data_IF_969029669097
#
_entry.id   IF_969029669097
#
_cell.length_a   1.000
_cell.length_b   1.000
_cell.length_c   1.000
_cell.angle_alpha   90.00
_cell.angle_beta   90.00
_cell.angle_gamma   90.00
#
_symmetry.space_group_name_H-M   'P 1'
#
loop_
_entity.id
_entity.type
_entity.pdbx_description
1 polymer ?
#
# COMPACT_ATOMS: atom_id res chain seq x y z
N UNK A 1 -16.01 -7.13 17.31
CA UNK A 1 -15.39 -6.91 15.82
C UNK A 1 -16.22 -5.89 15.18
N UNK A 2 -15.58 -4.92 14.73
CA UNK A 2 -15.61 -3.64 13.91
C UNK A 2 -17.05 -4.50 13.11
N UNK A 3 -18.04 -3.15 13.03
CA UNK A 3 -18.95 -3.68 12.39
C UNK A 3 -18.57 -3.47 10.25
N UNK A 4 -19.10 -3.79 9.23
CA UNK A 4 -19.18 -3.35 8.19
C UNK A 4 -19.75 -2.29 7.52
N UNK A 5 -18.63 -1.09 7.73
CA UNK A 5 -19.49 -0.07 8.01
C UNK A 5 -19.71 0.19 6.17
N UNK A 6 -19.35 -0.01 5.60
CA UNK A 6 -19.31 0.25 3.96
C UNK A 6 -20.48 -0.37 3.54
N UNK A 7 -21.48 -1.07 4.32
CA UNK A 7 -22.75 -1.56 3.78
C UNK A 7 -24.04 -0.59 4.24
N UNK A 8 -25.18 -0.65 3.96
CA UNK A 8 -25.96 -0.35 4.21
C UNK A 8 -26.86 -1.13 5.03
N UNK A 9 -28.26 -1.02 5.15
CA UNK A 9 -28.96 -2.28 6.44
C UNK A 9 -29.38 -3.08 5.41
N UNK A 10 -29.23 -2.31 4.11
CA UNK A 10 -29.84 -3.80 2.87
C UNK A 10 -28.67 -4.77 1.89
N UNK A 11 -27.95 -4.53 3.09
CA UNK A 11 -26.30 -5.13 2.45
C UNK A 11 -25.94 -4.41 0.92
N UNK A 12 -26.37 -3.32 0.77
CA UNK A 12 -25.85 -2.40 -0.75
C UNK A 12 -24.39 -2.08 -0.15
N UNK A 13 -23.44 -2.02 -0.91
CA UNK A 13 -22.20 -1.28 -0.66
C UNK A 13 -22.84 0.39 -0.70
N UNK A 14 -21.80 0.96 0.18
CA UNK A 14 -22.36 2.41 0.23
C UNK A 14 -20.75 3.07 0.66
N UNK A 15 -20.58 4.66 0.20
CA UNK A 15 -19.64 5.42 0.89
C UNK A 15 -19.92 5.87 2.30
N UNK A 16 -19.66 5.62 3.97
CA UNK A 16 -19.83 6.23 4.77
C UNK A 16 -19.45 7.44 4.56
N UNK A 17 -20.95 8.51 5.10
CA UNK A 17 -20.72 9.88 5.92
C UNK A 17 -19.56 10.04 6.59
N UNK A 18 -18.41 10.98 6.44
CA UNK A 18 -18.09 11.32 7.68
C UNK A 18 -17.56 12.40 7.73
N UNK A 19 -18.41 13.96 7.16
CA UNK A 19 -18.21 15.16 7.43
C UNK A 19 -18.38 15.28 8.97
N UNK A 20 -19.88 15.10 9.79
CA UNK A 20 -19.20 15.21 10.64
C UNK A 20 -18.62 14.62 11.87
N UNK A 21 -17.34 13.72 11.22
CA UNK A 21 -16.26 13.18 12.23
C UNK A 21 -15.23 14.31 12.76
N UNK A 22 -14.90 14.47 13.86
CA UNK A 22 -14.08 15.54 13.90
C UNK A 22 -12.85 15.20 13.23
N UNK A 23 -11.58 16.32 13.15
CA UNK A 23 -10.70 16.01 12.38
C UNK A 23 -9.69 15.36 13.71
N UNK A 24 -8.89 14.01 12.85
CA UNK A 24 -8.09 13.43 13.68
C UNK A 24 -7.22 12.90 12.95
N UNK A 25 -5.52 13.05 13.36
CA UNK A 25 -4.65 11.82 13.17
C UNK A 25 -4.61 10.52 12.87
N UNK A 26 -4.70 9.92 11.50
CA UNK A 26 -4.93 8.91 11.81
C UNK A 26 -3.72 8.23 10.93
N UNK A 27 -3.10 7.00 11.81
CA UNK A 27 -2.08 5.91 10.85
C UNK A 27 -2.53 4.69 10.37
N UNK A 28 -2.60 4.61 9.17
CA UNK A 28 -2.80 3.00 8.58
C UNK A 28 -1.13 2.38 7.99
N UNK A 29 -1.12 1.19 8.18
CA UNK A 29 0.22 0.35 8.30
C UNK A 29 -0.46 -0.47 7.63
N UNK A 30 0.25 -0.95 6.54
CA UNK A 30 0.03 -2.06 5.28
C UNK A 30 1.53 -2.73 5.64
N UNK A 31 1.40 -4.43 5.18
CA UNK A 31 2.53 -4.69 4.26
C UNK A 31 2.34 -5.84 3.76
N UNK A 32 3.25 -6.13 2.58
CA UNK A 32 3.00 -6.96 1.71
C UNK A 32 3.95 -7.98 1.02
N UNK A 33 4.55 -9.26 0.43
CA UNK A 33 5.29 -9.84 0.12
C UNK A 33 5.27 -10.16 -1.11
N UNK A 34 6.37 -10.62 -1.59
CA UNK A 34 6.82 -10.91 -2.95
C UNK A 34 7.43 -11.56 -3.19
N UNK A 35 6.94 -12.91 -3.34
CA UNK A 35 8.30 -13.83 -3.90
C UNK A 35 9.01 -13.86 -5.44
N UNK A 36 10.02 -14.35 -5.45
CA UNK A 36 10.23 -13.65 -6.97
C UNK A 36 11.85 -15.00 -6.98
N UNK A 37 11.97 -15.58 -8.09
CA UNK A 37 12.77 -16.75 -8.06
C UNK A 37 14.43 -16.32 -7.67
N UNK A 38 14.92 -17.10 -7.17
CA UNK A 38 16.25 -16.93 -6.91
C UNK A 38 17.24 -15.52 -7.68
N UNK A 39 17.36 -16.18 -8.63
CA UNK A 39 18.17 -15.02 -9.70
C UNK A 39 18.26 -13.64 -9.51
N UNK A 40 16.51 -13.56 -9.98
CA UNK A 40 15.93 -11.81 -9.59
C UNK A 40 16.11 -10.90 -8.17
N UNK A 41 16.08 -12.65 -6.95
CA UNK A 41 16.19 -11.70 -6.05
C UNK A 41 17.70 -10.96 -6.05
N UNK A 42 18.82 -11.96 -6.21
CA UNK A 42 20.26 -12.08 -6.23
C UNK A 42 20.29 -10.22 -6.89
N UNK A 43 19.77 -10.64 -8.19
CA UNK A 43 20.18 -9.20 -9.04
C UNK A 43 19.88 -7.75 -8.94
N UNK A 44 18.91 -7.96 -7.81
CA UNK A 44 17.84 -6.77 -7.17
C UNK A 44 18.76 -6.68 -6.03
N UNK A 45 19.30 -7.47 -5.10
CA UNK A 45 20.18 -7.51 -3.80
C UNK A 45 21.82 -6.34 -4.36
N UNK A 46 21.62 -7.13 -5.50
CA UNK A 46 23.49 -6.68 -5.58
C UNK A 46 23.27 -5.45 -7.01
N UNK A 47 22.31 -4.73 -7.00
CA UNK A 47 21.67 -3.41 -7.69
C UNK A 47 22.32 -4.35 -9.30
N UNK A 48 22.18 -5.34 -10.18
CA UNK A 48 22.32 -5.58 -10.91
C UNK A 48 21.07 -5.80 -12.28
N UNK A 49 20.20 -4.90 -11.57
CA UNK A 49 18.97 -4.83 -12.75
C UNK A 49 19.22 -3.96 -13.52
N UNK A 50 19.26 -4.27 -15.15
CA UNK A 50 19.91 -3.19 -15.74
C UNK A 50 18.95 -1.78 -16.30
N UNK A 51 17.73 -1.56 -15.76
CA UNK A 51 16.66 -0.72 -15.40
C UNK A 51 16.56 -0.32 -14.04
N UNK A 52 18.22 -0.23 -13.13
CA UNK A 52 18.82 0.60 -12.29
C UNK A 52 18.13 -0.11 -10.88
N UNK A 53 17.80 1.56 -10.14
CA UNK A 53 17.30 0.90 -8.70
C UNK A 53 15.80 0.36 -8.82
N UNK A 54 15.68 -0.72 -8.75
CA UNK A 54 14.39 -1.31 -8.75
C UNK A 54 13.66 -1.20 -7.55
N UNK A 55 14.40 -0.95 -6.23
CA UNK A 55 13.58 -0.61 -4.83
C UNK A 55 13.49 0.55 -4.79
N UNK A 56 14.43 1.63 -5.19
CA UNK A 56 13.61 2.78 -5.24
C UNK A 56 12.73 3.38 -6.52
N UNK A 57 12.58 2.95 -7.57
CA UNK A 57 11.53 3.03 -8.70
C UNK A 57 10.11 2.68 -7.78
N UNK A 58 9.93 0.83 -6.89
CA UNK A 58 9.19 0.60 -6.53
C UNK A 58 8.26 1.54 -5.54
N UNK A 59 9.15 2.06 -4.41
CA UNK A 59 9.13 3.06 -3.59
C UNK A 59 8.71 4.03 -3.83
N UNK A 60 9.07 5.11 -5.03
CA UNK A 60 8.37 5.63 -6.01
C UNK A 60 6.70 5.56 -6.43
N UNK A 61 6.93 4.35 -6.80
CA UNK A 61 5.60 3.49 -7.15
C UNK A 61 3.99 3.59 -5.84
N UNK A 62 5.10 2.89 -5.06
CA UNK A 62 4.12 2.94 -4.12
C UNK A 62 3.51 4.09 -3.12
N UNK A 63 4.17 5.16 -3.70
CA UNK A 63 4.18 6.74 -2.64
C UNK A 63 3.20 6.98 -3.41
N UNK A 64 3.44 6.88 -4.93
CA UNK A 64 2.20 7.13 -6.16
C UNK A 64 0.68 7.23 -5.78
N UNK A 65 1.05 5.87 -5.73
CA UNK A 65 -0.13 4.60 -5.57
C UNK A 65 -1.28 5.18 -4.13
N UNK A 66 -0.49 5.04 -3.29
CA UNK A 66 -1.24 6.06 -2.40
C UNK A 66 -1.79 6.90 -2.01
N UNK A 67 -1.48 8.04 -3.12
CA UNK A 67 -2.61 9.29 -3.15
C UNK A 67 -3.06 9.17 -4.01
N UNK A 68 -3.40 7.76 -4.76
CA UNK A 68 -4.60 7.48 -5.51
C UNK A 68 -5.42 6.28 -5.03
N UNK A 69 -5.36 6.66 -3.82
CA UNK A 69 -6.02 5.19 -2.87
C UNK A 69 -7.92 5.61 -3.59
N UNK A 70 -7.84 6.97 -3.24
CA UNK A 70 -9.56 6.66 -3.62
C UNK A 70 -10.38 6.42 -4.94
N UNK A 71 -8.89 6.61 -5.79
CA UNK A 71 -9.66 6.00 -7.25
C UNK A 71 -9.34 4.66 -7.25
N UNK A 72 -8.59 3.89 -6.61
CA UNK A 72 -8.07 2.40 -6.80
C UNK A 72 -9.16 1.19 -5.94
N UNK A 73 -9.49 2.24 -4.67
CA UNK A 73 -10.29 1.36 -3.69
C UNK A 73 -11.71 2.12 -3.85
N UNK A 74 -12.67 1.08 -4.04
CA UNK A 74 -13.79 1.82 -4.29
C UNK A 74 -14.19 2.40 -3.18
N UNK A 75 -15.32 3.20 -2.67
CA UNK A 75 -15.83 3.81 -1.60
C UNK A 75 -15.14 4.37 -0.82
N UNK A 76 -13.65 4.39 -0.84
CA UNK A 76 -13.02 5.23 0.09
C UNK A 76 -13.03 6.64 -0.49
N UNK A 77 -12.98 7.44 0.68
CA UNK A 77 -12.72 8.99 0.32
C UNK A 77 -11.63 9.27 0.15
N UNK A 78 -11.36 10.17 -0.18
CA UNK A 78 -10.24 11.18 -0.88
C UNK A 78 -9.88 11.34 0.41
N UNK A 79 -8.28 11.06 0.48
CA UNK A 79 -7.48 11.50 1.80
C UNK A 79 -6.17 12.39 1.77
N UNK A 80 -6.41 13.31 2.52
CA UNK A 80 -5.27 14.11 3.17
C UNK A 80 -4.11 13.55 3.57
N UNK A 81 -3.41 13.54 3.14
CA UNK A 81 -2.30 12.54 3.16
C UNK A 81 -0.91 13.02 3.71
N UNK A 82 -0.38 13.71 4.74
CA UNK A 82 0.93 14.50 5.15
C UNK A 82 1.84 13.63 5.08
N UNK A 83 1.83 12.48 5.39
CA UNK A 83 3.17 11.27 5.43
C UNK A 83 2.77 9.99 4.77
N UNK A 84 3.90 9.75 3.83
CA UNK A 84 3.76 8.39 3.26
C UNK A 84 5.27 7.80 3.39
N UNK A 85 5.50 6.18 4.04
CA UNK A 85 6.59 6.09 4.10
C UNK A 85 6.32 4.48 3.14
N UNK A 86 7.36 4.21 2.55
CA UNK A 86 7.39 2.70 2.13
C UNK A 86 8.94 2.01 2.42
N UNK A 87 8.51 1.05 2.86
CA UNK A 87 10.34 0.38 2.97
C UNK A 87 10.25 -0.96 2.84
N UNK A 88 11.54 -1.56 2.54
CA UNK A 88 11.46 -2.96 2.18
C UNK A 88 12.45 -3.51 3.26
N UNK A 89 12.08 -5.15 2.42
CA UNK A 89 13.04 -6.41 3.94
C UNK A 89 13.17 -7.36 3.09
N UNK A 90 14.26 -6.90 2.47
CA UNK A 90 14.66 -8.54 1.47
C UNK A 90 14.63 -9.59 2.49
N UNK A 91 13.91 -10.83 2.15
CA UNK A 91 14.04 -11.42 2.64
C UNK A 91 15.25 -13.58 2.40
N UNK A 92 16.22 -13.45 2.13
CA UNK A 92 17.40 -14.21 1.10
C UNK A 92 16.37 -15.65 1.62
N UNK A 93 16.30 -15.94 2.37
CA UNK A 93 15.47 -17.30 3.11
C UNK A 93 14.84 -17.84 2.16
N UNK A 94 13.82 -16.45 1.87
CA UNK A 94 12.05 -17.05 1.03
C UNK A 94 12.65 -16.37 -0.14
N UNK A 95 13.59 -16.01 -0.72
CA UNK A 95 13.60 -15.03 -1.71
C UNK A 95 12.42 -14.58 -1.86
N UNK A 96 12.04 -13.07 -1.33
CA UNK A 96 10.61 -12.76 -1.03
C UNK A 96 11.35 -11.55 -0.61
N UNK A 97 10.26 -10.14 -1.25
CA UNK A 97 10.32 -9.37 -0.89
C UNK A 97 9.22 -8.73 0.11
N UNK A 98 9.60 -7.82 1.31
CA UNK A 98 8.86 -7.45 1.88
C UNK A 98 8.36 -5.80 2.04
#
# INVERSE_FOLDING_TARGET
MSELTHFDSEGNAIMVDVSEKPVTTRIAVATGKIYVCQEIFERIQRHEIAKGDVLGVARLAGIMATKRTSELIPLCHPLPLTKCEVNFELKEAESALY
#
